data_IF_920252889571
#
_entry.id   IF_920252889571
#
_cell.length_a   1.000
_cell.length_b   1.000
_cell.length_c   1.000
_cell.angle_alpha   90.00
_cell.angle_beta   90.00
_cell.angle_gamma   90.00
#
_symmetry.space_group_name_H-M   'P 1'
#
loop_
_entity.id
_entity.type
_entity.pdbx_description
1 polymer ?
#
# COMPACT_ATOMS: atom_id res chain seq x y z
N UNK A 1 10.73 -25.45 14.94
CA UNK A 1 9.50 -25.31 15.58
C UNK A 1 8.00 -25.47 15.17
N UNK A 2 7.17 -25.82 16.04
CA UNK A 2 6.07 -25.76 15.77
C UNK A 2 5.13 -24.15 15.99
N UNK A 3 4.37 -23.75 14.80
CA UNK A 3 3.48 -22.27 15.45
C UNK A 3 2.31 -22.55 14.96
N UNK A 4 1.08 -21.97 15.82
CA UNK A 4 -0.14 -22.24 15.54
C UNK A 4 -1.16 -20.39 15.21
N UNK A 5 -1.84 -20.32 14.40
CA UNK A 5 -2.67 -18.95 14.46
C UNK A 5 -3.92 -19.29 14.02
N UNK A 6 -4.85 -18.37 13.79
CA UNK A 6 -6.12 -18.63 13.43
C UNK A 6 -6.30 -18.86 11.72
N UNK A 7 -7.75 -19.67 11.49
CA UNK A 7 -7.44 -19.64 9.47
C UNK A 7 -8.19 -18.38 9.54
N UNK A 8 -8.06 -18.48 8.33
CA UNK A 8 -8.26 -16.94 7.54
C UNK A 8 -7.35 -16.32 7.71
N UNK A 9 -6.26 -16.86 6.77
CA UNK A 9 -4.62 -15.98 7.43
C UNK A 9 -4.98 -14.53 6.24
N UNK A 10 -4.25 -13.17 6.55
CA UNK A 10 -4.15 -12.20 5.90
C UNK A 10 -2.38 -11.45 5.88
N UNK A 11 -2.45 -10.51 5.83
CA UNK A 11 -1.36 -9.23 5.39
C UNK A 11 -0.09 -10.16 6.42
N UNK A 12 -0.84 -9.53 8.03
CA UNK A 12 0.61 -9.52 9.11
C UNK A 12 0.57 -10.92 9.69
N UNK A 13 -0.74 -11.86 8.92
CA UNK A 13 0.13 -13.55 9.54
C UNK A 13 0.84 -14.12 8.52
N UNK A 14 0.52 -13.93 7.23
CA UNK A 14 1.56 -14.45 6.43
C UNK A 14 2.63 -13.45 6.36
N UNK A 15 2.80 -12.19 6.53
CA UNK A 15 4.15 -11.87 7.07
C UNK A 15 4.84 -12.16 7.63
N UNK A 16 4.55 -12.97 9.30
CA UNK A 16 4.50 -13.12 10.52
C UNK A 16 5.37 -14.61 10.37
N UNK A 17 4.88 -15.24 9.68
CA UNK A 17 4.87 -16.56 9.07
C UNK A 17 5.91 -17.17 8.25
N UNK A 18 5.89 -15.75 7.47
CA UNK A 18 7.55 -15.65 6.12
C UNK A 18 8.68 -15.58 7.18
N UNK A 19 8.24 -14.11 7.92
CA UNK A 19 9.52 -13.88 8.72
C UNK A 19 9.61 -14.94 9.76
N UNK A 20 9.03 -15.87 10.72
CA UNK A 20 9.52 -16.82 11.77
C UNK A 20 9.95 -17.78 10.72
N UNK A 21 9.65 -18.66 9.42
CA UNK A 21 10.67 -18.92 8.52
C UNK A 21 11.84 -18.80 8.24
N UNK A 22 12.20 -17.66 7.42
CA UNK A 22 13.33 -17.07 6.77
C UNK A 22 14.91 -16.58 7.75
N UNK A 23 14.06 -16.31 9.15
CA UNK A 23 15.10 -15.48 9.98
C UNK A 23 15.36 -15.68 10.91
N UNK A 24 14.13 -16.68 11.65
CA UNK A 24 14.13 -17.25 12.87
C UNK A 24 14.04 -18.49 13.00
N UNK A 25 13.36 -19.24 12.13
CA UNK A 25 13.77 -20.72 12.43
C UNK A 25 13.13 -21.42 10.94
N UNK A 26 14.28 -21.91 10.46
CA UNK A 26 14.49 -22.87 8.95
C UNK A 26 13.30 -23.75 8.83
N UNK A 27 13.03 -24.53 9.93
CA UNK A 27 12.24 -25.47 9.89
C UNK A 27 10.88 -24.85 10.51
N UNK A 28 10.31 -24.02 10.70
CA UNK A 28 9.40 -23.96 11.04
C UNK A 28 7.93 -24.37 10.74
N UNK A 29 6.71 -24.82 11.15
CA UNK A 29 5.87 -25.31 10.54
C UNK A 29 4.73 -24.99 11.12
N UNK A 30 3.87 -24.36 10.10
CA UNK A 30 2.68 -23.84 10.55
C UNK A 30 1.20 -24.60 10.67
N UNK A 31 0.06 -24.45 11.84
CA UNK A 31 -1.08 -25.16 11.83
C UNK A 31 -1.90 -23.87 11.99
N UNK A 32 -2.96 -23.65 11.13
CA UNK A 32 -4.22 -23.20 11.16
C UNK A 32 -5.68 -23.97 11.90
N UNK A 33 -5.74 -23.34 13.15
CA UNK A 33 -6.85 -23.64 13.81
C UNK A 33 -8.17 -22.80 13.89
N UNK A 34 -9.33 -23.28 14.41
CA UNK A 34 -10.62 -22.28 14.24
C UNK A 34 -10.15 -21.75 15.84
N UNK A 35 -11.30 -20.47 15.70
CA UNK A 35 -10.87 -19.40 16.77
C UNK A 35 -11.40 -20.29 18.05
N UNK A 36 -10.52 -19.65 19.49
CA UNK A 36 -10.28 -20.62 20.31
C UNK A 36 -9.89 -22.01 20.29
N UNK A 37 -9.63 -22.33 19.85
CA UNK A 37 -8.46 -23.73 19.56
C UNK A 37 -7.17 -23.39 19.75
N UNK A 38 -6.74 -24.36 20.40
CA UNK A 38 -5.42 -24.46 20.96
C UNK A 38 -4.46 -25.62 20.16
N UNK A 39 -2.85 -25.72 20.02
CA UNK A 39 -2.17 -26.42 20.00
C UNK A 39 -1.32 -26.98 20.95
N UNK A 40 -1.14 -28.02 21.53
CA UNK A 40 -0.51 -28.19 22.59
C UNK A 40 1.12 -28.38 21.98
N UNK A 41 2.13 -27.94 22.45
CA UNK A 41 3.49 -27.66 21.96
C UNK A 41 3.67 -26.79 21.21
N UNK A 42 2.70 -26.37 20.41
CA UNK A 42 2.95 -25.23 19.70
C UNK A 42 2.64 -23.92 19.96
N UNK A 43 3.51 -22.91 19.28
CA UNK A 43 4.11 -21.33 19.95
C UNK A 43 2.26 -20.76 19.37
N UNK A 44 1.94 -20.03 19.91
CA UNK A 44 0.85 -19.06 19.12
C UNK A 44 1.58 -17.90 18.54
N UNK A 45 1.05 -17.84 17.36
CA UNK A 45 1.21 -16.45 16.76
C UNK A 45 -0.25 -15.29 16.14
N UNK A 46 0.00 -13.79 16.62
CA UNK A 46 -1.42 -13.77 15.91
C UNK A 46 -2.55 -13.91 16.33
N UNK A 47 -2.22 -14.35 17.74
CA UNK A 47 -3.60 -14.54 18.63
C UNK A 47 -3.82 -13.87 20.01
N UNK A 48 -5.10 -13.09 20.06
CA UNK A 48 -5.33 -12.34 21.16
C UNK A 48 -4.47 -12.74 22.39
N UNK A 49 -3.81 -12.48 23.09
CA UNK A 49 -2.77 -12.34 24.26
C UNK A 49 -1.79 -13.19 23.85
N UNK A 50 -1.44 -13.78 22.80
CA UNK A 50 -0.16 -14.48 22.48
C UNK A 50 0.83 -13.10 22.45
N UNK A 51 1.89 -13.65 23.20
CA UNK A 51 3.22 -12.92 23.03
C UNK A 51 3.77 -12.58 21.91
N UNK A 52 3.50 -13.31 20.42
CA UNK A 52 4.08 -12.91 19.43
C UNK A 52 2.01 -12.63 18.52
N UNK A 53 1.80 -11.33 19.21
CA UNK A 53 0.56 -11.03 18.65
C UNK A 53 1.10 -9.27 18.85
N UNK A 54 -0.58 -8.56 18.63
CA UNK A 54 -0.55 -7.18 18.46
C UNK A 54 -0.49 -6.78 19.71
N UNK A 55 0.58 -5.92 19.92
CA UNK A 55 0.92 -5.17 21.29
C UNK A 55 0.89 -3.57 21.31
N UNK A 56 0.48 -2.60 21.80
CA UNK A 56 0.46 -1.25 21.89
C UNK A 56 0.49 -0.41 20.68
N UNK A 57 -0.34 -0.78 19.37
CA UNK A 57 -0.54 -0.52 18.14
C UNK A 57 0.46 -1.07 16.61
N UNK A 58 0.99 -2.49 17.46
CA UNK A 58 2.18 -2.49 16.64
C UNK A 58 1.45 -4.06 15.76
N UNK A 59 1.61 -4.46 14.80
CA UNK A 59 1.44 -5.38 14.28
C UNK A 59 2.45 -6.73 14.85
N UNK A 60 1.53 -8.07 14.52
CA UNK A 60 2.51 -8.90 15.37
C UNK A 60 3.73 -9.44 14.46
N UNK A 61 3.91 -8.96 13.40
CA UNK A 61 5.07 -8.75 12.75
C UNK A 61 6.23 -7.79 13.27
N UNK A 62 5.97 -6.71 13.68
CA UNK A 62 7.15 -6.02 14.51
C UNK A 62 7.20 -6.28 15.74
N UNK A 63 5.64 -7.37 16.68
CA UNK A 63 6.37 -7.96 17.95
C UNK A 63 7.61 -8.91 17.88
N UNK A 64 7.48 -9.85 16.34
CA UNK A 64 8.18 -10.84 16.00
C UNK A 64 9.74 -9.66 15.78
N UNK A 65 9.70 -8.96 15.05
CA UNK A 65 10.88 -7.77 14.90
C UNK A 65 11.73 -8.27 16.29
N UNK A 66 10.66 -7.30 17.28
CA UNK A 66 11.45 -7.32 18.67
C UNK A 66 12.04 -8.56 19.36
N UNK A 67 11.34 -9.24 19.61
CA UNK A 67 11.44 -10.26 20.39
C UNK A 67 12.58 -10.67 20.19
N UNK A 68 13.04 -11.15 18.65
CA UNK A 68 13.89 -12.00 18.12
C UNK A 68 15.37 -11.10 17.73
N UNK A 69 15.27 -9.50 18.22
CA UNK A 69 15.94 -8.76 17.90
C UNK A 69 16.79 -8.53 16.62
N UNK A 70 15.74 -8.99 15.61
CA UNK A 70 16.17 -8.71 14.21
C UNK A 70 16.33 -6.95 13.59
N UNK A 71 17.37 -6.53 13.99
CA UNK A 71 17.48 -5.32 13.43
C UNK A 71 17.59 -4.94 12.01
N UNK A 72 17.34 -5.46 10.99
CA UNK A 72 17.98 -5.13 9.71
C UNK A 72 16.77 -4.00 9.19
N UNK A 73 17.46 -2.98 8.52
CA UNK A 73 16.47 -1.88 7.89
C UNK A 73 14.87 -2.07 7.49
N UNK A 74 15.79 -2.97 6.30
CA UNK A 74 14.54 -3.39 5.42
C UNK A 74 13.45 -4.69 5.68
N UNK A 75 13.59 -5.64 6.77
CA UNK A 75 12.12 -5.90 7.82
C UNK A 75 11.84 -4.86 8.45
N UNK A 76 12.44 -3.58 9.11
CA UNK A 76 11.90 -2.70 9.59
C UNK A 76 11.06 -1.45 9.06
N UNK A 77 11.27 -1.57 7.23
CA UNK A 77 10.62 -1.21 6.50
C UNK A 77 9.24 -1.68 6.11
N UNK A 78 9.54 -2.91 5.90
CA UNK A 78 8.37 -3.90 5.49
C UNK A 78 7.54 -3.77 6.46
N UNK A 79 7.70 -4.23 7.82
CA UNK A 79 6.88 -4.66 9.47
C UNK A 79 6.21 -2.81 9.20
N UNK A 80 6.49 -1.53 8.51
CA UNK A 80 6.08 -0.21 8.55
C UNK A 80 4.61 -0.54 7.23
N UNK A 81 4.96 -1.30 6.80
CA UNK A 81 4.00 -1.65 5.31
C UNK A 81 2.81 -2.44 5.64
N UNK A 82 3.60 -3.57 5.92
CA UNK A 82 2.04 -4.45 6.85
C UNK A 82 1.42 -3.98 8.07
N UNK A 83 1.88 -2.92 9.20
CA UNK A 83 1.17 -2.72 10.12
C UNK A 83 0.19 -1.82 9.62
N UNK A 84 0.24 -1.17 8.15
CA UNK A 84 -0.52 -0.08 7.63
C UNK A 84 -1.40 -0.28 6.92
N UNK A 85 -1.01 -2.35 6.22
CA UNK A 85 -1.92 -3.00 5.33
C UNK A 85 -3.56 -3.00 6.55
N UNK A 86 -2.66 -3.98 7.61
CA UNK A 86 -3.43 -4.69 8.55
C UNK A 86 -4.18 -3.73 9.47
N UNK A 87 -3.41 -2.27 9.53
CA UNK A 87 -4.38 -1.59 10.27
C UNK A 87 -4.90 -0.17 9.77
N UNK A 88 -5.87 -0.54 8.39
CA UNK A 88 -6.35 0.43 7.98
C UNK A 88 -7.14 1.86 8.46
N UNK A 89 -7.33 2.05 9.63
CA UNK A 89 -7.72 3.11 10.25
C UNK A 89 -6.36 3.89 11.14
N UNK A 90 -4.92 3.47 10.25
CA UNK A 90 -4.34 3.78 11.65
C UNK A 90 -4.04 5.66 11.04
N UNK A 91 -3.15 6.27 11.57
CA UNK A 91 -2.38 7.80 11.08
C UNK A 91 -1.39 7.27 10.09
N UNK A 92 -0.85 6.30 10.22
CA UNK A 92 0.21 6.09 9.39
C UNK A 92 0.28 5.09 8.26
N UNK A 93 -0.97 5.49 7.65
CA UNK A 93 -1.57 4.75 6.59
C UNK A 93 -0.30 4.77 5.26
N UNK A 94 0.22 4.50 4.42
CA UNK A 94 0.83 4.20 3.49
C UNK A 94 0.37 3.80 2.21
N UNK A 95 1.08 4.26 0.75
CA UNK A 95 0.58 4.01 -0.49
C UNK A 95 0.40 2.62 -0.75
N UNK A 96 1.62 2.17 -0.13
CA UNK A 96 2.59 0.65 -0.18
C UNK A 96 1.37 -0.42 0.72
N UNK A 97 1.19 0.34 2.16
CA UNK A 97 0.26 -0.44 2.61
C UNK A 97 -1.51 -0.95 2.10
N UNK A 98 -1.98 -0.01 1.61
CA UNK A 98 -3.23 -0.34 0.86
C UNK A 98 -2.95 -1.12 -0.26
N UNK A 99 -1.86 -0.82 -0.70
CA UNK A 99 -1.66 -1.75 -2.43
C UNK A 99 -1.50 -3.38 -1.77
N UNK A 100 -0.78 -3.75 -0.95
CA UNK A 100 -0.78 -5.06 0.34
C UNK A 100 -1.60 -5.37 0.30
N UNK A 101 -2.71 -4.84 1.22
CA UNK A 101 -3.59 -5.13 1.97
C UNK A 101 -4.56 -5.78 0.75
N UNK A 102 -4.84 -4.84 -0.44
CA UNK A 102 -5.62 -5.61 -2.02
C UNK A 102 -4.93 -6.36 -2.66
N UNK A 103 -3.74 -6.85 -2.56
CA UNK A 103 -2.69 -7.44 -3.47
C UNK A 103 -3.33 -8.96 -1.85
N UNK A 104 -3.15 -9.08 -0.94
CA UNK A 104 -3.47 -9.94 0.10
C UNK A 104 -4.92 -10.51 0.44
N UNK A 105 -5.78 -9.47 -0.20
CA UNK A 105 -7.60 -9.86 -0.73
C UNK A 105 -7.26 -10.74 -1.49
N UNK A 106 -6.69 -10.20 -2.97
CA UNK A 106 -7.18 -11.29 -4.26
C UNK A 106 -6.35 -12.14 -3.76
N UNK A 107 -5.40 -12.32 -2.62
CA UNK A 107 -4.52 -13.64 -3.20
C UNK A 107 -5.12 -14.53 -2.28
N UNK A 108 -6.02 -14.12 -0.74
CA UNK A 108 -6.88 -15.12 0.00
C UNK A 108 -7.99 -15.44 -0.94
N UNK A 109 -8.52 -14.64 -2.27
CA UNK A 109 -9.60 -15.32 -2.76
C UNK A 109 -9.41 -16.11 -4.06
N UNK A 110 -7.88 -16.26 -4.19
CA UNK A 110 -7.44 -17.11 -5.59
C UNK A 110 -6.58 -18.24 -4.96
N UNK A 111 -6.73 -18.42 -3.49
CA UNK A 111 -6.15 -19.39 -2.88
C UNK A 111 -7.08 -21.01 -2.39
N UNK A 112 -6.62 -22.08 -2.38
CA UNK A 112 -7.63 -22.71 -2.20
C UNK A 112 -7.75 -22.79 -0.42
N UNK A 113 -6.61 -22.74 0.49
CA UNK A 113 -6.62 -22.47 1.60
C UNK A 113 -5.25 -21.80 2.10
N UNK A 114 -5.16 -21.64 3.76
CA UNK A 114 -4.30 -20.95 4.14
C UNK A 114 -3.30 -21.72 3.69
N UNK A 115 -2.65 -22.52 3.64
CA UNK A 115 -1.62 -23.24 3.37
C UNK A 115 -0.71 -22.54 1.93
N UNK A 116 -1.45 -22.54 0.89
CA UNK A 116 -1.22 -21.72 -0.20
C UNK A 116 -1.55 -20.25 -0.42
N UNK A 117 -1.99 -19.50 0.53
CA UNK A 117 -1.98 -18.63 0.88
C UNK A 117 -0.36 -17.90 1.44
N UNK A 118 0.02 -19.34 2.27
CA UNK A 118 1.47 -18.51 3.22
C UNK A 118 2.52 -18.90 2.02
N UNK A 119 2.26 -19.89 1.06
CA UNK A 119 3.29 -19.88 0.18
C UNK A 119 3.30 -19.02 -1.35
N UNK A 120 2.40 -18.72 -1.58
CA UNK A 120 2.39 -17.50 -2.69
C UNK A 120 2.95 -16.30 -1.52
N UNK A 121 2.08 -15.99 -0.37
CA UNK A 121 2.45 -14.84 0.25
C UNK A 121 4.19 -14.46 0.24
N UNK A 122 4.49 -15.95 0.48
CA UNK A 122 6.28 -15.41 1.17
C UNK A 122 6.83 -15.30 -0.31
N UNK A 123 6.67 -15.71 -1.54
CA UNK A 123 7.34 -15.71 -2.73
C UNK A 123 6.86 -13.68 -3.23
N UNK A 124 6.04 -13.09 -2.95
CA UNK A 124 5.46 -12.27 -2.58
C UNK A 124 6.50 -10.75 -2.13
N UNK A 125 6.27 -11.43 -0.48
CA UNK A 125 7.15 -10.83 0.58
C UNK A 125 8.82 -11.17 0.21
N UNK A 126 8.94 -12.05 -0.60
CA UNK A 126 10.83 -12.27 -0.84
C UNK A 126 11.22 -11.18 -2.04
N UNK A 127 9.93 -11.26 -2.76
CA UNK A 127 10.40 -10.23 -3.66
C UNK A 127 10.31 -8.45 -3.36
N UNK A 128 9.59 -8.65 -2.69
CA UNK A 128 9.66 -7.15 -1.60
C UNK A 128 10.43 -6.85 -0.71
N UNK A 129 11.11 -7.53 -0.23
CA UNK A 129 11.95 -7.13 1.04
C UNK A 129 13.69 -7.36 0.19
N UNK A 130 13.80 -8.10 -0.86
CA UNK A 130 14.85 -7.83 -2.13
C UNK A 130 15.12 -6.30 -2.56
N UNK A 131 13.77 -5.91 -2.85
CA UNK A 131 13.46 -4.26 -3.44
C UNK A 131 13.87 -3.39 -2.20
N UNK A 132 13.86 -4.04 -1.10
CA UNK A 132 13.89 -3.17 0.39
C UNK A 132 15.25 -3.19 0.49
N UNK A 133 15.80 -4.19 0.83
CA UNK A 133 17.15 -4.85 0.85
C UNK A 133 18.60 -4.13 0.17
N UNK A 134 18.04 -3.57 -1.73
CA UNK A 134 18.85 -3.44 -2.09
C UNK A 134 19.38 -2.25 -1.72
N UNK A 135 20.96 -1.72 -2.23
CA UNK A 135 21.13 -0.10 -1.96
C UNK A 135 20.40 0.59 -2.66
N UNK A 136 19.96 1.76 -1.68
CA UNK A 136 19.38 2.75 -2.39
C UNK A 136 20.16 3.44 -3.45
N UNK A 137 19.96 3.28 -4.67
CA UNK A 137 21.37 4.24 -5.61
C UNK A 137 20.27 5.40 -5.96
N UNK A 138 21.00 6.48 -4.72
CA UNK A 138 20.86 7.64 -5.34
C UNK A 138 20.33 8.39 -6.13
N UNK A 139 19.20 7.58 -7.02
CA UNK A 139 18.86 8.93 -8.03
C UNK A 139 18.80 10.37 -7.76
N UNK A 140 20.13 10.99 -8.41
CA UNK A 140 19.91 12.40 -8.17
C UNK A 140 18.87 12.80 -8.82
N UNK A 141 18.27 13.60 -9.02
CA UNK A 141 16.98 14.05 -9.33
C UNK A 141 17.71 14.54 -11.03
N UNK A 142 17.70 14.13 -12.39
CA UNK A 142 18.40 14.60 -13.20
C UNK A 142 17.85 16.25 -13.76
N UNK A 143 18.77 17.10 -13.19
CA UNK A 143 18.03 18.24 -13.40
C UNK A 143 17.38 18.44 -14.73
N UNK A 144 16.41 18.74 -14.39
CA UNK A 144 15.20 19.28 -15.51
C UNK A 144 16.29 20.62 -16.42
N UNK A 145 16.78 20.27 -17.34
CA UNK A 145 17.38 21.51 -17.92
C UNK A 145 16.47 21.78 -18.48
N UNK A 146 16.40 23.09 -18.16
CA UNK A 146 15.16 24.10 -18.64
C UNK A 146 16.12 24.32 -19.53
N UNK A 147 15.08 24.33 -21.11
CA UNK A 147 15.67 24.65 -22.25
C UNK A 147 14.97 25.55 -22.33
N UNK A 148 15.41 26.59 -22.63
CA UNK A 148 15.66 28.34 -22.42
C UNK A 148 15.12 28.12 -24.00
N UNK A 149 13.44 28.73 -24.30
CA UNK A 149 13.08 28.45 -25.25
C UNK A 149 13.60 29.83 -25.85
N UNK A 150 14.62 30.32 -27.15
CA UNK A 150 14.49 31.72 -26.85
C UNK A 150 12.90 31.68 -28.26
N UNK A 151 11.98 32.64 -27.44
CA UNK A 151 11.09 32.68 -27.85
C UNK A 151 11.53 33.98 -29.80
N UNK A 152 10.46 33.14 -30.26
CA UNK A 152 10.67 33.92 -31.89
C UNK A 152 10.75 35.77 -31.56
N UNK A 153 11.26 36.64 -32.64
CA UNK A 153 11.69 37.92 -32.43
C UNK A 153 10.15 38.68 -32.90
N UNK A 154 9.86 38.99 -32.38
CA UNK A 154 8.37 40.15 -32.67
C UNK A 154 8.85 40.80 -33.81
N UNK A 155 8.23 41.21 -34.80
CA UNK A 155 8.43 42.07 -36.16
C UNK A 155 7.84 43.59 -35.35
N UNK A 156 8.42 44.34 -35.74
CA UNK A 156 7.61 45.87 -35.15
C UNK A 156 6.39 46.04 -35.65
N UNK A 157 5.92 47.46 -35.51
CA UNK A 157 5.01 47.84 -35.72
C UNK A 157 4.28 48.18 -37.07
N UNK A 158 3.56 48.17 -38.03
CA UNK A 158 3.51 48.88 -39.45
C UNK A 158 2.43 49.97 -39.24
N UNK A 159 2.62 51.02 -39.40
CA UNK A 159 1.66 52.23 -39.03
C UNK A 159 0.63 52.41 -40.54
N UNK A 160 -0.77 52.67 -40.02
CA UNK A 160 -1.29 53.24 -41.27
C UNK A 160 -2.80 51.83 -41.79
N UNK A 161 -3.85 52.53 -41.92
CA UNK A 161 -4.42 54.20 -41.84
C UNK A 161 -6.25 53.96 -41.76
N UNK A 162 -6.60 54.46 -41.49
CA UNK A 162 -8.23 55.10 -41.20
C UNK A 162 -9.76 54.28 -42.14
N UNK A 163 -10.58 54.79 -41.51
CA UNK A 163 -11.60 54.83 -42.16
C UNK A 163 -12.75 53.12 -41.87
N UNK A 164 -13.47 53.45 -41.04
CA UNK A 164 -14.83 54.27 -41.01
C UNK A 164 -15.75 53.13 -40.26
N UNK A 165 -16.92 53.65 -39.36
CA UNK A 165 -17.65 53.43 -39.13
C UNK A 165 -18.57 53.81 -40.01
N UNK A 166 -20.65 53.19 -39.54
CA UNK A 166 -20.98 53.23 -38.49
C UNK A 166 -22.03 51.87 -38.84
N UNK A 167 -22.36 51.62 -37.77
CA UNK A 167 -24.21 51.29 -37.23
C UNK A 167 -25.18 50.07 -37.70
N UNK A 168 -25.42 49.82 -36.39
CA UNK A 168 -27.00 49.38 -37.03
C UNK A 168 -27.08 48.20 -35.54
N UNK A 169 -27.77 48.42 -34.39
CA UNK A 169 -29.38 48.21 -34.52
C UNK A 169 -29.95 46.66 -34.53
N UNK A 170 -30.20 46.14 -33.64
CA UNK A 170 -31.21 46.02 -32.49
C UNK A 170 -31.77 44.30 -31.78
N UNK A 171 -32.10 44.97 -30.88
CA UNK A 171 -33.24 44.00 -30.27
C UNK A 171 -33.35 42.50 -30.17
N UNK A 172 -33.23 41.68 -29.24
CA UNK A 172 -34.12 41.30 -28.38
C UNK A 172 -35.02 40.55 -28.13
N UNK A 173 -35.52 39.41 -27.05
CA UNK A 173 -36.52 38.34 -27.26
C UNK A 173 -35.79 37.58 -26.35
N UNK A 174 -36.26 37.51 -24.93
CA UNK A 174 -37.31 37.20 -23.96
C UNK A 174 -37.83 35.60 -23.92
N UNK A 175 -37.84 35.42 -22.89
CA UNK A 175 -39.08 34.49 -22.15
C UNK A 175 -38.93 32.86 -22.03
N UNK A 176 -38.52 32.47 -20.76
CA UNK A 176 -39.49 32.12 -19.89
C UNK A 176 -40.11 30.99 -20.31
N UNK A 177 -39.95 29.68 -19.31
CA UNK A 177 -40.42 29.24 -18.03
C UNK A 177 -40.77 27.52 -18.13
N UNK A 178 -40.97 27.52 -16.36
CA UNK A 178 -41.83 26.49 -16.28
C UNK A 178 -41.44 25.44 -16.09
N UNK A 179 -41.74 24.36 -15.53
CA UNK A 179 -42.23 23.99 -14.06
C UNK A 179 -42.35 22.57 -13.96
N UNK A 180 -41.76 21.50 -13.53
CA UNK A 180 -43.15 20.57 -12.46
C UNK A 180 -42.74 19.30 -13.05
N UNK A 181 -42.74 18.22 -12.07
CA UNK A 181 -43.58 18.02 -11.56
C UNK A 181 -43.45 16.41 -11.42
N UNK A 182 -43.16 15.84 -10.33
CA UNK A 182 -43.68 14.34 -10.12
C UNK A 182 -43.28 12.95 -10.77
N UNK A 183 -43.08 12.19 -10.20
CA UNK A 183 -43.01 10.97 -10.21
C UNK A 183 -42.08 10.04 -9.61
#
# INVERSE_FOLDING_TARGET
MRYYTRRGIHVDRVASAWLLRRFVDPGATFVFVEEGETVPGAVPFDISGAELGHHRGRCTFEAILRKYRLRDPALRRLGGIIRSADLLASADETLEGAGFDLIFRGLRQASADDEEILERGAVLLDGVYQVLAAPQSRSSPRGRREATARGPRRPGPRRSGRRGSPAGRDRAGTRRSRRASRG
#
